data_IF_776552567145
#
_entry.id   IF_776552567145
#
_cell.length_a   1.000
_cell.length_b   1.000
_cell.length_c   1.000
_cell.angle_alpha   90.00
_cell.angle_beta   90.00
_cell.angle_gamma   90.00
#
_symmetry.space_group_name_H-M   'P 1'
#
loop_
_entity.id
_entity.type
_entity.pdbx_description
1 polymer ?
#
# COMPACT_ATOMS: atom_id res chain seq x y z
N UNK A 1 -21.81 -18.31 -5.12
CA UNK A 1 -21.22 -17.25 -5.29
C UNK A 1 -19.38 -17.37 -5.38
N UNK A 2 -18.72 -16.70 -6.29
CA UNK A 2 -17.41 -17.09 -6.22
C UNK A 2 -16.91 -16.33 -5.47
N UNK A 3 -16.31 -16.64 -4.11
CA UNK A 3 -15.67 -15.43 -3.43
C UNK A 3 -14.05 -14.80 -3.49
N UNK A 4 -13.99 -14.74 -4.95
CA UNK A 4 -12.76 -14.31 -5.20
C UNK A 4 -13.21 -13.10 -6.02
N UNK A 5 -12.32 -11.72 -5.17
CA UNK A 5 -12.29 -10.59 -5.69
C UNK A 5 -10.99 -10.45 -6.07
N UNK A 6 -10.25 -9.07 -7.48
CA UNK A 6 -9.13 -9.07 -7.63
C UNK A 6 -8.97 -7.60 -8.19
N UNK A 7 -8.64 -6.72 -7.97
CA UNK A 7 -8.34 -5.13 -8.43
C UNK A 7 -7.02 -4.96 -9.07
N UNK A 8 -6.54 -5.90 -9.32
CA UNK A 8 -4.61 -6.14 -9.92
C UNK A 8 -4.69 -5.35 -11.63
N UNK A 9 -5.98 -5.31 -12.11
CA UNK A 9 -5.79 -4.78 -13.45
C UNK A 9 -6.42 -3.25 -13.28
N UNK A 10 -6.04 -2.44 -12.16
CA UNK A 10 -6.60 -1.07 -11.83
C UNK A 10 -4.98 -0.31 -11.63
N UNK A 11 -4.29 -1.38 -11.20
CA UNK A 11 -2.84 -0.74 -10.44
C UNK A 11 -1.49 -0.73 -10.91
N UNK A 12 -1.32 -0.60 -12.31
CA UNK A 12 -0.41 -0.91 -13.19
C UNK A 12 0.79 -1.66 -12.84
N UNK A 13 2.46 -1.30 -13.51
CA UNK A 13 3.40 -2.46 -13.01
C UNK A 13 3.56 -1.81 -11.56
N UNK A 14 4.65 -3.29 -11.31
CA UNK A 14 5.10 -2.89 -9.91
C UNK A 14 5.88 -2.42 -9.90
N UNK A 15 6.13 -1.35 -8.83
CA UNK A 15 7.16 -0.18 -8.45
C UNK A 15 8.04 -1.24 -7.11
N UNK A 16 8.83 -0.32 -7.14
CA UNK A 16 10.32 -0.19 -6.35
C UNK A 16 10.52 0.56 -5.69
N UNK A 17 10.68 0.68 -4.07
CA UNK A 17 11.23 1.72 -3.01
C UNK A 17 12.34 1.62 -2.99
N UNK A 18 13.39 0.30 -3.50
CA UNK A 18 15.02 0.58 -3.21
C UNK A 18 15.13 0.31 -1.63
N UNK A 19 16.24 1.24 -1.18
CA UNK A 19 16.64 1.17 0.34
C UNK A 19 15.84 2.42 0.78
N UNK A 20 14.93 3.26 0.61
CA UNK A 20 13.85 3.72 0.85
C UNK A 20 12.98 3.26 1.87
N UNK A 21 12.68 3.95 3.33
CA UNK A 21 12.11 3.64 4.13
C UNK A 21 10.70 4.46 3.56
N UNK A 22 10.03 4.07 2.37
CA UNK A 22 8.81 4.97 1.88
C UNK A 22 7.39 3.56 1.21
N UNK A 23 7.95 2.84 1.97
CA UNK A 23 6.52 1.40 1.52
C UNK A 23 5.00 2.13 2.32
N UNK A 24 5.20 2.92 2.83
CA UNK A 24 3.50 4.08 3.65
C UNK A 24 3.62 4.55 2.48
N UNK A 25 4.16 5.09 1.78
CA UNK A 25 4.26 6.62 0.74
C UNK A 25 3.23 5.47 -0.15
N UNK A 26 4.15 4.37 -0.91
CA UNK A 26 3.64 3.35 -1.71
C UNK A 26 2.59 2.82 -1.78
N UNK A 27 1.95 2.50 -0.38
CA UNK A 27 1.04 1.72 -0.31
C UNK A 27 -0.50 2.65 -0.35
N UNK A 28 0.10 3.86 0.49
CA UNK A 28 -0.99 4.76 -0.10
C UNK A 28 -0.78 5.62 -0.99
N UNK A 29 -0.41 5.35 -2.43
CA UNK A 29 -0.42 5.55 -3.46
C UNK A 29 -0.95 5.11 -4.54
N UNK A 30 -0.96 3.87 -4.57
CA UNK A 30 -1.88 2.42 -5.02
C UNK A 30 -2.71 2.35 -4.21
N UNK A 31 -3.34 2.85 -3.03
CA UNK A 31 -4.53 2.46 -2.99
C UNK A 31 -5.62 3.94 -3.38
N UNK A 32 -4.52 4.96 -2.90
CA UNK A 32 -5.55 6.34 -3.57
C UNK A 32 -5.57 6.34 -5.64
N UNK A 33 -4.90 5.91 -6.10
CA UNK A 33 -4.87 5.34 -7.33
C UNK A 33 -6.09 4.44 -7.84
N UNK A 34 -6.31 3.29 -7.19
CA UNK A 34 -7.27 2.63 -7.81
C UNK A 34 -8.91 2.94 -7.03
N UNK A 35 -8.73 3.85 -5.55
CA UNK A 35 -9.79 4.79 -5.06
C UNK A 35 -10.24 5.31 -6.24
N UNK A 36 -9.72 5.90 -7.05
CA UNK A 36 -9.92 7.40 -8.23
C UNK A 36 -10.45 6.85 -8.96
N UNK A 37 -10.25 5.47 -9.19
CA UNK A 37 -10.34 4.73 -10.55
C UNK A 37 -8.87 5.65 -11.59
N UNK A 38 -8.06 6.57 -11.39
CA UNK A 38 -7.13 6.56 -11.65
C UNK A 38 -6.36 5.95 -12.77
N UNK A 39 -6.26 6.61 -14.22
CA UNK A 39 -5.54 5.41 -15.16
C UNK A 39 -3.73 5.52 -15.20
N UNK A 40 -3.41 6.32 -14.50
CA UNK A 40 -1.46 6.30 -14.00
C UNK A 40 -1.42 6.42 -12.66
N UNK A 41 0.00 6.25 -12.53
CA UNK A 41 0.32 6.67 -10.97
C UNK A 41 0.43 7.68 -10.22
N UNK A 42 0.25 7.76 -9.24
CA UNK A 42 0.34 8.89 -8.11
C UNK A 42 1.86 8.92 -7.58
N UNK A 43 2.60 9.89 -7.57
CA UNK A 43 3.77 10.73 -7.20
C UNK A 43 3.81 10.04 -5.55
N UNK A 44 4.54 9.19 -5.41
CA UNK A 44 5.01 8.51 -3.69
C UNK A 44 6.07 9.41 -3.40
N UNK A 45 6.68 9.81 -4.21
CA UNK A 45 7.59 10.90 -3.72
C UNK A 45 6.88 11.89 -2.92
N UNK A 46 6.32 12.63 -3.75
CA UNK A 46 5.14 13.98 -3.38
C UNK A 46 4.64 13.84 -2.10
N UNK A 47 4.04 12.62 -1.70
CA UNK A 47 3.32 12.28 -0.62
C UNK A 47 4.20 12.01 0.51
N UNK A 48 5.52 11.54 0.15
CA UNK A 48 6.35 11.00 1.12
C UNK A 48 7.10 12.49 1.62
N UNK A 49 7.58 13.21 0.70
CA UNK A 49 8.59 14.69 0.52
C UNK A 49 7.04 15.64 1.77
N UNK A 50 6.08 15.55 1.33
CA UNK A 50 5.31 16.36 2.12
C UNK A 50 4.69 16.26 3.36
N UNK A 51 4.22 14.57 3.83
CA UNK A 51 4.60 14.33 5.08
C UNK A 51 6.03 14.35 5.54
N UNK A 52 6.88 14.29 5.16
CA UNK A 52 8.25 14.56 5.95
C UNK A 52 8.39 16.03 6.44
N UNK A 53 7.91 17.06 5.57
CA UNK A 53 8.03 18.02 5.76
C UNK A 53 7.01 18.66 6.93
N UNK A 54 5.95 18.03 6.95
CA UNK A 54 5.10 18.43 7.90
C UNK A 54 5.78 17.94 9.12
N UNK A 55 6.66 17.16 9.14
CA UNK A 55 6.49 16.53 10.13
C UNK A 55 8.33 16.77 10.81
N UNK A 56 8.58 17.98 9.75
CA UNK A 56 9.98 18.62 10.40
C UNK A 56 11.07 17.75 10.41
N UNK A 57 10.71 16.62 9.39
CA UNK A 57 11.79 15.36 9.06
C UNK A 57 12.53 15.31 8.15
N UNK A 58 13.59 14.49 7.68
CA UNK A 58 14.35 14.03 6.52
C UNK A 58 13.14 12.90 5.72
N UNK A 59 13.23 13.31 4.38
CA UNK A 59 12.59 12.44 3.32
C UNK A 59 13.71 11.14 2.92
N UNK A 60 14.95 11.35 3.92
CA UNK A 60 15.25 9.77 4.14
C UNK A 60 14.81 9.20 5.48
N UNK A 61 13.84 9.72 6.14
CA UNK A 61 13.15 8.64 6.94
C UNK A 61 11.72 8.26 6.98
N UNK A 62 11.37 7.55 7.40
CA UNK A 62 10.52 6.70 7.31
C UNK A 62 8.99 7.66 7.93
N UNK A 63 8.12 7.78 7.22
CA UNK A 63 7.02 8.72 7.54
C UNK A 63 5.85 7.68 8.61
N UNK A 64 5.10 8.64 9.67
CA UNK A 64 3.95 7.99 10.22
C UNK A 64 2.57 8.28 9.80
N UNK A 65 2.02 7.39 10.07
CA UNK A 65 0.31 7.54 9.41
C UNK A 65 -0.13 8.83 9.81
N UNK A 66 -0.07 9.51 11.17
CA UNK A 66 -0.94 11.09 10.91
C UNK A 66 0.17 12.31 10.27
N UNK A 67 0.79 12.19 9.78
CA UNK A 67 1.72 12.65 8.96
C UNK A 67 1.55 12.34 7.68
N UNK A 68 1.48 11.23 7.37
CA UNK A 68 0.96 10.92 5.99
C UNK A 68 -0.79 11.23 5.25
N UNK A 69 -1.92 10.85 6.40
CA UNK A 69 -2.95 11.48 6.07
C UNK A 69 -3.33 12.27 6.89
N UNK A 70 -2.58 13.28 6.83
CA UNK A 70 -2.50 15.07 6.96
C UNK A 70 -2.31 15.33 5.59
N UNK A 71 -0.85 15.13 5.15
CA UNK A 71 -0.45 15.66 4.00
C UNK A 71 -1.32 15.32 2.58
N UNK A 72 -1.90 13.97 2.23
CA UNK A 72 -3.10 13.70 1.83
C UNK A 72 -4.14 14.31 1.49
N UNK A 73 -4.47 15.02 2.86
CA UNK A 73 -5.85 14.95 3.60
C UNK A 73 -5.54 17.24 2.77
N UNK A 74 -4.51 17.79 3.80
CA UNK A 74 -4.41 18.88 3.20
C UNK A 74 -3.56 19.50 1.90
N UNK A 75 -2.81 18.82 1.14
CA UNK A 75 -1.65 19.02 0.26
C UNK A 75 -2.12 18.21 -1.21
N UNK A 76 -2.42 16.94 -1.05
CA UNK A 76 -2.67 15.72 -1.95
C UNK A 76 -1.58 15.29 -2.28
N UNK A 77 -1.42 14.33 -3.52
CA UNK A 77 -0.23 13.69 -3.90
C UNK A 77 -0.51 14.21 -5.32
N UNK A 78 0.58 14.62 -6.16
CA UNK A 78 0.69 14.71 -7.64
C UNK A 78 0.88 13.28 -8.16
N UNK A 79 0.52 13.33 -9.99
CA UNK A 79 0.73 12.74 -10.77
C UNK A 79 2.72 12.03 -10.76
N UNK A 80 2.92 10.80 -10.99
CA UNK A 80 4.36 10.24 -10.56
C UNK A 80 5.17 10.76 -12.18
N UNK A 81 4.51 11.31 -13.11
CA UNK A 81 5.24 11.98 -14.06
C UNK A 81 5.59 13.85 -13.91
N UNK A 82 4.71 14.41 -12.43
CA UNK A 82 4.97 15.68 -11.82
C UNK A 82 6.12 15.32 -11.38
N UNK A 83 6.10 14.27 -10.49
CA UNK A 83 7.24 14.60 -9.06
C UNK A 83 7.75 13.23 -8.86
N UNK A 84 8.90 12.88 -10.10
CA UNK A 84 9.24 11.17 -10.36
C UNK A 84 9.91 10.81 -8.85
N UNK A 85 9.89 9.46 -8.70
CA UNK A 85 10.48 8.74 -7.73
C UNK A 85 11.92 9.06 -7.60
N UNK A 86 12.74 9.68 -6.22
CA UNK A 86 13.90 10.20 -6.17
C UNK A 86 14.39 11.10 -6.28
N UNK A 87 13.18 11.81 -7.39
CA UNK A 87 13.80 13.60 -7.93
C UNK A 87 13.62 14.57 -6.78
N UNK A 88 14.46 15.74 -6.42
CA UNK A 88 14.60 16.35 -5.38
C UNK A 88 12.92 17.26 -5.62
N UNK A 89 12.30 17.46 -6.40
CA UNK A 89 10.94 18.56 -6.30
C UNK A 89 10.55 18.28 -7.71
N UNK A 90 9.04 19.18 -7.46
CA UNK A 90 7.71 18.61 -8.68
C UNK A 90 8.45 19.87 -9.73
N UNK A 91 8.15 19.13 -11.23
CA UNK A 91 7.84 20.00 -12.22
C UNK A 91 6.98 20.78 -11.73
N UNK A 92 6.98 21.86 -12.62
CA UNK A 92 5.98 23.12 -12.48
C UNK A 92 4.76 23.09 -12.90
N UNK A 93 3.34 23.27 -12.07
CA UNK A 93 1.93 23.48 -12.33
C UNK A 93 1.10 21.82 -12.28
N UNK A 94 1.85 21.09 -11.98
CA UNK A 94 1.31 19.92 -11.38
C UNK A 94 0.03 19.95 -10.70
N UNK A 95 -1.06 19.25 -11.31
CA UNK A 95 -2.77 19.45 -10.26
C UNK A 95 -2.02 18.49 -8.66
N UNK A 96 -3.09 18.83 -7.75
CA UNK A 96 -2.85 17.96 -6.35
C UNK A 96 -4.07 17.55 -6.61
N UNK A 97 -3.92 16.04 -6.16
CA UNK A 97 -5.12 14.81 -5.77
C UNK A 97 -4.74 14.81 -3.92
N UNK A 98 -5.82 14.87 -3.56
CA UNK A 98 -6.71 14.92 -2.07
C UNK A 98 -7.58 13.29 -1.67
N UNK A 99 -6.97 13.14 -0.68
CA UNK A 99 -7.61 12.42 -0.12
C UNK A 99 -7.53 12.04 1.24
N UNK A 100 -8.74 11.43 1.65
CA UNK A 100 -8.99 10.82 3.36
C UNK A 100 -8.87 9.77 3.86
N UNK A 101 -7.88 9.48 4.52
CA UNK A 101 -7.35 7.99 4.91
C UNK A 101 -8.13 7.49 6.36
N UNK A 102 -8.52 7.11 6.17
CA UNK A 102 -9.63 6.33 6.94
C UNK A 102 -8.79 4.60 7.61
N UNK A 103 -8.02 4.82 8.78
CA UNK A 103 -7.36 3.62 9.89
C UNK A 103 -8.55 3.05 10.57
N UNK A 104 -8.27 1.49 10.09
CA UNK A 104 -8.69 0.71 10.95
C UNK A 104 -8.01 -0.26 11.98
N UNK A 105 -8.48 -1.38 12.60
CA UNK A 105 -7.98 -2.39 12.49
C UNK A 105 -8.32 -3.68 11.44
N UNK A 106 -7.50 -4.70 10.85
CA UNK A 106 -7.77 -5.79 10.23
C UNK A 106 -9.39 -6.40 10.37
N UNK A 107 -10.21 -6.15 9.50
CA UNK A 107 -11.27 -6.77 9.43
C UNK A 107 -11.75 -7.49 8.59
N UNK A 108 -11.78 -8.79 7.74
CA UNK A 108 -11.89 -9.57 6.79
C UNK A 108 -12.88 -9.34 5.95
N UNK A 109 -14.06 -9.44 6.68
CA UNK A 109 -15.17 -8.71 5.79
C UNK A 109 -15.30 -7.44 5.43
N UNK A 110 -14.95 -6.40 5.55
CA UNK A 110 -14.59 -4.67 5.20
C UNK A 110 -13.36 -4.85 4.16
N UNK A 111 -12.53 -5.88 4.38
CA UNK A 111 -11.52 -5.96 2.93
C UNK A 111 -11.83 -6.59 2.28
N UNK A 112 -12.94 -7.44 2.24
CA UNK A 112 -13.56 -8.61 0.83
C UNK A 112 -14.72 -7.14 0.52
N UNK A 113 -15.57 -6.40 1.26
CA UNK A 113 -16.67 -5.59 0.67
C UNK A 113 -15.58 -4.16 -0.41
N UNK A 114 -14.48 -3.77 0.48
CA UNK A 114 -13.63 -2.63 -0.27
C UNK A 114 -13.55 -3.65 -1.92
N UNK A 115 -12.64 -4.95 -1.87
CA UNK A 115 -12.10 -5.60 -3.08
C UNK A 115 -13.64 -5.70 -4.13
N UNK A 116 -14.68 -5.81 -3.69
CA UNK A 116 -15.76 -6.50 -4.32
C UNK A 116 -16.35 -5.04 -4.88
N UNK A 117 -16.24 -4.39 -4.31
CA UNK A 117 -16.12 -2.80 -4.79
C UNK A 117 -15.15 -2.13 -5.94
N UNK A 118 -14.76 -2.89 -6.08
CA UNK A 118 -13.30 -2.18 -6.89
C UNK A 118 -12.41 -1.14 -6.14
N UNK A 119 -12.59 -1.22 -5.36
CA UNK A 119 -11.46 -0.85 -3.69
C UNK A 119 -10.48 -1.68 -3.85
N UNK A 120 -8.95 -1.05 -3.02
CA UNK A 120 -7.71 -1.42 -2.92
C UNK A 120 -7.96 -1.46 -1.38
N UNK A 121 -7.51 -2.19 -0.43
CA UNK A 121 -6.97 -1.68 1.01
C UNK A 121 -5.87 -1.73 1.35
N UNK A 122 -5.10 -0.86 1.82
CA UNK A 122 -3.79 -0.80 2.35
C UNK A 122 -3.35 -1.75 3.60
N UNK A 123 -2.98 -2.05 4.02
CA UNK A 123 -2.01 -3.30 5.16
C UNK A 123 -0.74 -1.88 5.63
N UNK A 124 -0.51 -2.00 6.89
CA UNK A 124 0.66 -1.81 7.31
C UNK A 124 0.41 -3.27 8.45
N UNK A 125 1.85 -3.68 8.66
CA UNK A 125 2.02 -5.88 9.37
C UNK A 125 3.46 -5.10 9.52
N UNK A 126 3.57 -5.70 10.93
CA UNK A 126 4.80 -6.59 11.27
C UNK A 126 4.93 -7.64 10.38
N UNK A 127 6.46 -7.67 9.93
CA UNK A 127 7.07 -8.85 9.20
C UNK A 127 7.50 -9.93 9.99
N UNK A 128 7.85 -10.90 9.86
CA UNK A 128 8.84 -12.07 10.19
C UNK A 128 9.48 -12.52 8.65
N UNK A 129 10.21 -13.14 9.25
CA UNK A 129 11.06 -14.08 7.89
C UNK A 129 10.08 -14.52 6.84
N UNK A 130 9.63 -15.16 6.47
CA UNK A 130 8.72 -16.02 5.33
C UNK A 130 8.69 -15.05 3.94
N UNK A 131 8.09 -13.31 5.24
CA UNK A 131 7.11 -13.01 4.08
C UNK A 131 8.73 -12.27 3.10
N UNK A 132 9.70 -12.08 4.05
CA UNK A 132 10.84 -11.27 3.45
C UNK A 132 11.51 -12.23 2.83
N UNK A 133 11.40 -13.87 2.72
CA UNK A 133 12.05 -14.37 1.79
C UNK A 133 11.33 -15.18 0.49
N UNK A 134 9.90 -14.35 0.46
CA UNK A 134 8.80 -14.95 -0.61
C UNK A 134 9.35 -14.67 -1.88
N UNK A 135 9.50 -15.90 -2.27
CA UNK A 135 9.65 -15.77 -4.11
C UNK A 135 8.91 -16.55 -5.26
N UNK A 136 7.64 -16.66 -4.91
CA UNK A 136 6.91 -17.20 -5.88
C UNK A 136 5.64 -17.37 -4.65
N UNK A 137 4.14 -17.89 -5.61
CA UNK A 137 2.88 -18.22 -4.68
C UNK A 137 2.79 -18.83 -3.37
N UNK A 138 4.15 -19.19 -2.84
CA UNK A 138 3.72 -19.57 -1.50
C UNK A 138 2.75 -19.03 -0.83
N UNK A 139 1.63 -19.67 0.10
CA UNK A 139 1.06 -18.85 1.04
C UNK A 139 1.75 -18.70 2.36
N UNK A 140 1.97 -17.66 2.95
CA UNK A 140 2.39 -17.28 4.00
C UNK A 140 0.73 -17.17 4.92
N UNK A 141 1.42 -17.89 5.62
CA UNK A 141 0.19 -18.09 6.98
C UNK A 141 0.52 -18.55 8.56
N UNK A 142 2.00 -18.27 8.55
CA UNK A 142 2.34 -18.03 9.52
C UNK A 142 3.84 -17.38 9.85
N UNK A 143 3.78 -16.69 10.50
CA UNK A 143 5.37 -16.01 11.23
C UNK A 143 5.70 -16.41 12.57
N UNK A 144 6.23 -17.44 12.68
CA UNK A 144 6.78 -17.99 14.19
C UNK A 144 8.08 -17.34 14.99
N UNK A 145 8.27 -16.41 14.20
CA UNK A 145 9.50 -15.37 14.57
C UNK A 145 8.99 -13.93 15.05
N UNK A 146 9.38 -13.08 16.55
CA UNK A 146 9.51 -11.92 16.33
C UNK A 146 9.66 -10.93 15.55
N UNK A 147 8.61 -10.07 15.03
CA UNK A 147 8.88 -8.91 14.49
C UNK A 147 10.30 -8.62 14.06
N UNK A 148 10.40 -8.61 13.34
CA UNK A 148 12.07 -8.24 12.78
C UNK A 148 11.87 -6.67 11.83
N UNK A 149 10.70 -6.48 11.46
CA UNK A 149 10.30 -5.08 10.42
C UNK A 149 9.22 -4.84 10.61
N UNK A 150 8.93 -3.23 10.22
CA UNK A 150 7.33 -2.47 9.92
C UNK A 150 7.32 -2.95 8.18
N UNK A 151 6.27 -2.62 7.52
CA UNK A 151 6.24 -2.73 6.15
C UNK A 151 4.59 -2.57 6.02
N UNK A 152 4.44 -1.60 4.85
CA UNK A 152 3.14 -1.15 4.03
C UNK A 152 3.02 -2.31 2.86
N UNK A 153 1.99 -2.50 2.54
CA UNK A 153 1.61 -2.80 1.50
C UNK A 153 -0.02 -2.87 1.17
N UNK A 154 -0.34 -3.41 -0.02
CA UNK A 154 -1.57 -3.27 -0.42
C UNK A 154 -2.61 -4.54 -1.52
N UNK A 155 -3.80 -4.70 0.04
CA UNK A 155 -4.24 -6.08 -0.65
C UNK A 155 -5.12 -5.64 -1.82
N UNK A 156 -4.62 -6.32 -2.65
CA UNK A 156 -5.27 -6.20 -4.23
C UNK A 156 -6.33 -7.28 -4.99
N UNK A 157 -6.53 -8.72 -3.52
CA UNK A 157 -6.85 -9.67 -4.26
C UNK A 157 -7.49 -10.23 -3.04
N UNK A 158 -8.85 -11.27 -3.40
CA UNK A 158 -9.13 -12.67 -1.73
C UNK A 158 -9.32 -13.64 -2.79
N UNK A 159 -9.43 -14.66 -2.56
CA UNK A 159 -9.98 -15.89 -2.82
C UNK A 159 -10.28 -17.06 -1.53
N UNK A 160 -11.39 -17.43 -1.89
CA UNK A 160 -11.58 -18.59 -0.37
C UNK A 160 -11.12 -20.20 -0.99
N UNK A 161 -10.62 -20.73 -0.47
CA UNK A 161 -9.69 -22.20 -0.21
C UNK A 161 -10.52 -22.84 0.56
N UNK A 162 -9.97 -23.30 1.25
CA UNK A 162 -10.02 -23.90 3.09
C UNK A 162 -10.54 -22.59 3.74
N UNK A 163 -9.68 -21.31 3.54
CA UNK A 163 -9.57 -20.39 4.80
C UNK A 163 -10.19 -18.92 3.43
N UNK A 164 -10.04 -18.36 4.22
CA UNK A 164 -9.65 -16.48 3.18
C UNK A 164 -8.50 -16.57 2.94
N UNK A 165 -7.65 -16.11 1.94
CA UNK A 165 -6.25 -15.54 1.58
C UNK A 165 -6.61 -14.14 0.85
N UNK A 166 -5.74 -13.37 1.19
CA UNK A 166 -5.19 -12.04 0.59
C UNK A 166 -4.32 -12.30 -0.71
N UNK A 167 -4.48 -11.28 -1.35
CA UNK A 167 -2.84 -10.83 -2.68
C UNK A 167 -2.96 -10.04 -2.16
N UNK A 168 -1.79 -9.84 -2.14
CA UNK A 168 -0.85 -8.66 -1.43
C UNK A 168 -0.21 -7.71 -2.59
N UNK A 169 0.26 -6.60 -2.95
CA UNK A 169 1.08 -6.13 -4.05
C UNK A 169 2.36 -5.30 -3.18
N UNK A 170 3.26 -5.39 -3.35
CA UNK A 170 4.34 -4.91 -2.23
C UNK A 170 5.09 -4.24 -3.04
N UNK A 171 5.77 -3.07 -2.69
CA UNK A 171 7.02 -2.00 -3.35
C UNK A 171 8.33 -2.34 -3.09
N UNK A 172 8.85 -3.93 -3.72
CA UNK A 172 10.13 -4.58 -3.59
C UNK A 172 10.44 -4.84 -5.09
N UNK A 173 9.94 -4.30 -5.81
CA UNK A 173 10.19 -4.22 -7.58
C UNK A 173 9.64 -5.79 -7.86
N UNK A 174 9.31 -6.52 -9.15
CA UNK A 174 8.76 -7.50 -9.58
C UNK A 174 9.57 -8.66 -9.04
N UNK A 175 10.83 -8.87 -8.46
CA UNK A 175 11.33 -9.95 -8.04
C UNK A 175 10.93 -10.44 -6.60
N UNK A 176 10.36 -10.07 -5.97
CA UNK A 176 9.47 -10.24 -4.77
C UNK A 176 8.32 -11.23 -4.64
N UNK A 177 8.06 -11.84 -4.11
CA UNK A 177 7.15 -12.97 -4.75
C UNK A 177 6.70 -13.27 -6.19
N UNK A 178 5.71 -13.73 -6.77
CA UNK A 178 5.10 -13.72 -7.91
C UNK A 178 5.12 -12.52 -8.30
N UNK A 179 6.23 -11.82 -8.93
CA UNK A 179 5.88 -10.29 -9.88
C UNK A 179 5.51 -9.54 -8.91
N UNK A 180 6.21 -9.59 -7.81
CA UNK A 180 6.19 -8.43 -6.73
C UNK A 180 4.89 -8.66 -6.01
N UNK A 181 4.02 -9.72 -6.07
CA UNK A 181 2.76 -9.71 -5.40
C UNK A 181 3.07 -11.29 -4.68
N UNK A 182 2.41 -11.54 -3.43
CA UNK A 182 2.10 -12.84 -2.57
C UNK A 182 0.72 -12.97 -2.18
N UNK A 183 0.51 -13.88 -1.49
CA UNK A 183 -0.32 -14.59 -0.68
C UNK A 183 -0.26 -14.94 0.19
N UNK A 184 -1.44 -13.99 1.41
CA UNK A 184 -1.65 -13.86 2.77
C UNK A 184 -2.92 -14.65 3.37
N UNK A 185 -2.49 -15.23 4.45
CA UNK A 185 -3.66 -15.97 5.31
C UNK A 185 -4.26 -14.97 5.75
N UNK A 186 -5.70 -15.42 5.99
CA UNK A 186 -6.72 -14.07 7.08
C UNK A 186 -6.10 -13.98 8.61
N UNK A 187 -5.65 -15.10 8.68
CA UNK A 187 -4.94 -15.75 10.34
C UNK A 187 -3.64 -15.02 10.04
N UNK A 188 -2.66 -14.59 8.98
CA UNK A 188 -1.49 -14.16 9.03
C UNK A 188 -1.92 -12.87 8.94
N UNK A 189 -2.74 -12.37 8.47
CA UNK A 189 -2.63 -10.49 8.33
C UNK A 189 -3.39 -10.44 9.97
N UNK A 190 -4.26 -10.74 10.16
CA UNK A 190 -5.07 -10.75 11.69
C UNK A 190 -4.07 -10.57 12.86
N UNK A 191 -2.96 -11.52 12.83
CA UNK A 191 -1.48 -12.02 13.91
C UNK A 191 -0.76 -10.72 13.51
N UNK A 192 -0.51 -10.41 12.53
CA UNK A 192 0.62 -9.75 12.24
C UNK A 192 0.19 -8.25 11.82
N UNK A 193 -1.08 -7.43 11.37
CA UNK A 193 -1.34 -6.50 11.08
C UNK A 193 -1.80 -5.48 12.27
N UNK A 194 -0.82 -4.13 12.29
CA UNK A 194 -0.95 -2.82 12.75
C UNK A 194 -2.15 -2.10 12.34
N UNK A 195 -2.26 -2.32 11.17
CA UNK A 195 -3.87 -1.71 10.80
C UNK A 195 -3.90 -1.61 9.34
N UNK A 196 -5.42 -1.93 8.63
CA UNK A 196 -5.51 -1.54 7.60
C UNK A 196 -5.82 -0.27 7.41
N UNK A 197 -6.19 0.45 5.81
CA UNK A 197 -6.66 1.91 5.56
C UNK A 197 -6.91 1.51 4.31
N UNK A 198 -8.04 2.48 3.80
CA UNK A 198 -8.98 3.04 2.66
C UNK A 198 -8.66 4.33 2.61
N UNK A 199 -8.66 4.73 1.38
CA UNK A 199 -8.79 6.30 0.98
C UNK A 199 -10.66 6.74 0.30
N UNK A 200 -10.57 7.91 0.95
CA UNK A 200 -11.85 8.46 0.22
C UNK A 200 -11.40 9.62 -0.64
N UNK A 201 -11.32 9.83 -2.16
CA UNK A 201 -10.76 10.82 -3.08
C UNK A 201 -11.83 11.67 -2.41
N UNK A 202 -11.31 13.35 -2.00
CA UNK A 202 -11.94 14.63 -2.86
C UNK A 202 -11.92 15.47 -3.57
N UNK A 203 -11.96 17.21 -3.23
CA UNK A 203 -11.64 17.53 -4.69
C UNK A 203 -9.87 18.18 -4.00
#
# INVERSE_FOLDING_TARGET
MSDTACVRSLIGSVRDQGRRPTCLSFAASDTHQIARAYGGFFSTECLHCRAAKLGGQSSSEGVSFPLLTEALRLEGQVEESAWPYGHAGPHTGAVSYLGTVTVAEFDEATARAELKSNKAVGLALNLGEKFFLLKDQTLVSSDVTPPVARHAVVITGCRARSDIEFEVRNSWGEGWGLNGYGWLSAEFIRLSSICMFTIEPHR
#
